data_IF_735767842042
#
_entry.id   IF_735767842042
#
_cell.length_a   1.000
_cell.length_b   1.000
_cell.length_c   1.000
_cell.angle_alpha   90.00
_cell.angle_beta   90.00
_cell.angle_gamma   90.00
#
_symmetry.space_group_name_H-M   'P 1'
#
loop_
_entity.id
_entity.type
_entity.pdbx_description
1 polymer ?
#
# COMPACT_ATOMS: atom_id res chain seq x y z
N UNK A 1 -19.38 15.81 -9.40
CA UNK A 1 -18.30 16.51 -8.43
C UNK A 1 -17.27 15.15 -8.26
N UNK A 2 -16.47 15.57 -8.67
CA UNK A 2 -14.62 14.60 -8.36
C UNK A 2 -14.88 13.74 -7.49
N UNK A 3 -15.81 12.46 -7.00
CA UNK A 3 -15.26 12.21 -6.02
C UNK A 3 -14.01 11.51 -4.86
N UNK A 4 -13.11 11.63 -6.29
CA UNK A 4 -11.75 11.22 -5.81
C UNK A 4 -11.09 12.59 -5.57
N UNK A 5 -11.00 13.95 -5.90
CA UNK A 5 -10.61 15.07 -5.84
C UNK A 5 -10.70 15.62 -4.61
N UNK A 6 -12.02 15.90 -3.84
CA UNK A 6 -11.70 16.65 -2.79
C UNK A 6 -11.18 16.09 -1.63
N UNK A 7 -11.47 14.90 -1.09
CA UNK A 7 -10.65 13.90 -0.19
C UNK A 7 -8.86 13.90 -0.36
N UNK A 8 -8.78 14.05 -1.73
CA UNK A 8 -6.96 14.30 -1.79
C UNK A 8 -6.59 15.77 -1.75
N UNK A 9 -7.46 16.53 -1.93
CA UNK A 9 -7.32 18.25 -1.17
C UNK A 9 -7.27 18.18 0.23
N UNK A 10 -7.66 17.78 1.03
CA UNK A 10 -8.27 17.52 2.34
C UNK A 10 -7.14 16.85 2.83
N UNK A 11 -6.88 15.66 2.51
CA UNK A 11 -5.99 15.13 3.07
C UNK A 11 -4.80 15.70 2.86
N UNK A 12 -4.35 16.42 1.95
CA UNK A 12 -2.72 17.11 1.51
C UNK A 12 -2.59 18.42 2.58
N UNK A 13 -3.73 18.86 3.29
CA UNK A 13 -3.38 19.55 4.67
C UNK A 13 -3.13 19.31 6.15
N UNK A 14 -4.90 18.18 5.87
CA UNK A 14 -4.89 17.54 7.29
C UNK A 14 -3.93 16.95 8.11
N UNK A 15 -2.95 16.52 7.58
CA UNK A 15 -2.07 15.20 8.24
C UNK A 15 -1.28 16.42 8.80
N UNK A 16 -1.03 17.54 8.35
CA UNK A 16 -0.12 18.98 8.90
C UNK A 16 -0.49 19.25 10.64
N UNK A 17 -2.21 19.06 10.79
CA UNK A 17 -2.06 19.64 12.37
C UNK A 17 -1.37 18.74 13.25
N UNK A 18 -1.37 19.32 14.30
CA UNK A 18 -0.97 18.47 15.74
C UNK A 18 -1.98 17.57 15.83
N UNK A 19 -3.04 17.75 16.33
CA UNK A 19 -3.67 16.67 16.93
C UNK A 19 -3.92 15.40 15.83
N UNK A 20 -3.98 15.77 14.75
CA UNK A 20 -3.50 14.52 13.75
C UNK A 20 -3.53 13.11 13.53
N UNK A 21 -2.45 13.05 14.50
CA UNK A 21 -2.07 11.71 15.18
C UNK A 21 -3.68 10.90 16.38
N UNK A 22 -3.49 11.98 17.37
CA UNK A 22 -4.57 11.30 18.02
C UNK A 22 -5.89 11.01 17.54
N UNK A 23 -6.60 12.26 16.61
CA UNK A 23 -8.19 11.76 16.22
C UNK A 23 -7.78 10.53 15.18
N UNK A 24 -6.87 10.34 14.29
CA UNK A 24 -6.66 9.68 13.40
C UNK A 24 -6.55 8.73 14.11
N UNK A 25 -5.74 8.03 15.23
CA UNK A 25 -6.10 6.57 16.19
C UNK A 25 -7.07 6.80 16.79
N UNK A 26 -8.03 7.81 17.57
CA UNK A 26 -9.43 7.20 17.55
C UNK A 26 -9.97 6.81 16.70
N UNK A 27 -10.23 7.42 15.39
CA UNK A 27 -11.22 7.09 14.23
C UNK A 27 -10.51 5.83 14.00
N UNK A 28 -9.50 5.19 13.29
CA UNK A 28 -9.83 3.89 13.26
C UNK A 28 -9.55 2.95 15.15
N UNK A 29 -10.07 3.07 15.71
CA UNK A 29 -9.76 2.38 16.88
C UNK A 29 -10.20 0.80 17.18
N UNK A 30 -11.48 1.21 16.64
CA UNK A 30 -12.45 -0.37 16.22
C UNK A 30 -11.60 -1.49 15.18
N UNK A 31 -10.49 -0.95 14.34
CA UNK A 31 -10.61 -1.51 12.90
C UNK A 31 -9.64 -2.10 13.21
N UNK A 32 -9.21 -3.95 12.86
CA UNK A 32 -8.58 -4.75 12.74
C UNK A 32 -7.68 -4.71 11.81
N UNK A 33 -8.35 -3.82 10.69
CA UNK A 33 -7.36 -4.20 9.37
C UNK A 33 -7.29 -2.44 8.73
N UNK A 34 -6.34 -2.33 8.09
CA UNK A 34 -6.02 -0.63 8.10
C UNK A 34 -5.28 -0.65 6.89
N UNK A 35 -5.62 -0.04 5.53
CA UNK A 35 -4.92 0.04 4.33
C UNK A 35 -4.74 1.56 3.93
N UNK A 36 -3.67 1.95 4.21
CA UNK A 36 -3.05 3.26 4.18
C UNK A 36 -3.33 4.42 2.89
N UNK A 37 -2.95 3.41 1.67
CA UNK A 37 -3.10 3.88 0.62
C UNK A 37 -3.61 3.55 -0.61
N UNK A 38 -4.94 3.90 -1.07
CA UNK A 38 -5.72 2.94 -2.46
C UNK A 38 -5.02 3.09 -3.50
N UNK A 39 -4.86 4.59 -4.07
CA UNK A 39 -3.64 5.04 -4.79
C UNK A 39 -2.97 6.42 -4.44
N UNK A 40 -1.50 6.19 -4.87
CA UNK A 40 -0.26 7.25 -4.05
C UNK A 40 0.51 6.60 -3.34
N UNK A 41 0.92 7.30 -2.67
CA UNK A 41 2.10 7.18 -2.06
C UNK A 41 2.39 8.53 -0.82
N UNK A 42 3.61 8.02 0.15
CA UNK A 42 4.02 8.71 1.35
C UNK A 42 4.80 9.88 1.01
N UNK A 43 4.32 10.61 0.40
CA UNK A 43 4.90 11.91 0.14
C UNK A 43 5.89 12.87 0.79
N UNK A 44 5.71 12.41 1.91
CA UNK A 44 6.84 13.17 2.95
C UNK A 44 7.41 12.52 4.30
N UNK A 45 8.41 12.72 4.79
CA UNK A 45 9.00 11.97 5.83
C UNK A 45 8.64 12.34 6.96
N UNK A 46 8.03 13.53 6.76
CA UNK A 46 7.18 14.07 8.26
C UNK A 46 5.87 13.44 8.13
N UNK A 47 5.08 13.11 7.24
CA UNK A 47 3.94 12.36 7.10
C UNK A 47 3.82 10.50 7.67
N UNK A 48 5.02 10.53 6.94
CA UNK A 48 5.85 9.18 7.59
C UNK A 48 5.60 8.95 8.72
N UNK A 49 6.46 9.64 9.10
CA UNK A 49 6.44 9.64 10.98
C UNK A 49 5.50 9.62 11.77
N UNK A 50 4.45 10.42 11.10
CA UNK A 50 3.03 11.06 11.64
C UNK A 50 2.18 9.27 11.41
N UNK A 51 2.26 8.74 10.34
CA UNK A 51 1.78 7.16 10.20
C UNK A 51 2.03 6.15 11.05
N UNK A 52 3.93 5.98 11.10
CA UNK A 52 4.14 5.60 12.00
C UNK A 52 4.03 5.42 13.98
N UNK A 53 3.25 6.70 14.18
CA UNK A 53 2.97 7.06 15.12
C UNK A 53 1.58 6.47 15.72
N UNK A 54 0.62 6.49 14.52
CA UNK A 54 -0.31 5.75 14.56
C UNK A 54 -0.59 4.38 14.62
N UNK A 55 0.57 3.98 13.97
CA UNK A 55 0.77 2.14 13.79
C UNK A 55 0.94 1.80 14.88
N UNK A 56 1.85 2.68 15.87
CA UNK A 56 2.60 2.12 16.99
C UNK A 56 1.36 2.46 18.31
N UNK A 57 0.10 3.24 18.36
CA UNK A 57 -0.43 3.61 18.91
C UNK A 57 -1.80 2.45 18.77
N UNK A 58 -1.86 2.16 17.55
CA UNK A 58 -3.34 0.62 17.46
C UNK A 58 -2.44 -0.32 17.26
N UNK A 59 -2.00 -1.24 18.33
CA UNK A 59 -1.19 -2.32 18.08
C UNK A 59 -2.43 -3.71 18.12
N UNK A 60 -3.76 -3.17 18.14
CA UNK A 60 -4.81 -4.15 18.15
C UNK A 60 -5.55 -3.90 16.52
N UNK A 61 -4.89 -3.18 15.33
CA UNK A 61 -5.25 -3.10 14.12
C UNK A 61 -3.94 -3.88 13.25
N UNK A 62 -4.00 -4.53 12.31
CA UNK A 62 -2.84 -4.72 11.31
C UNK A 62 -3.05 -4.03 10.32
N UNK A 63 -1.84 -2.90 9.72
CA UNK A 63 -1.64 -2.28 9.73
C UNK A 63 -0.59 -2.65 8.06
N UNK A 64 -1.43 -1.79 6.43
CA UNK A 64 -0.72 -2.36 5.19
C UNK A 64 -0.20 -1.00 4.70
N UNK A 65 1.13 -1.00 4.60
CA UNK A 65 1.35 0.38 3.64
C UNK A 65 1.97 -0.14 2.71
N UNK A 66 1.71 -0.05 1.01
CA UNK A 66 2.27 -0.11 0.36
C UNK A 66 2.92 1.28 -0.23
N UNK A 67 3.87 1.56 -0.77
CA UNK A 67 4.71 2.28 -1.02
C UNK A 67 6.05 2.06 -2.35
N UNK A 68 6.30 3.19 -2.62
CA UNK A 68 7.99 3.00 -3.97
C UNK A 68 9.04 4.27 -3.45
N UNK A 69 8.44 4.94 -2.09
CA UNK A 69 9.05 5.86 -1.44
C UNK A 69 11.20 5.44 -0.89
N UNK A 70 10.58 3.89 -0.74
CA UNK A 70 12.07 3.27 -0.09
C UNK A 70 12.90 3.51 -1.15
N UNK A 71 12.63 3.63 -2.36
CA UNK A 71 13.87 4.37 -3.52
C UNK A 71 15.06 5.66 -2.67
N UNK A 72 14.26 6.03 -1.66
CA UNK A 72 14.96 7.50 -1.65
C UNK A 72 15.47 7.09 -0.32
N UNK A 73 16.72 7.36 0.08
CA UNK A 73 17.14 7.23 1.27
C UNK A 73 16.62 7.68 2.73
N UNK A 74 16.30 9.10 2.29
CA UNK A 74 15.34 9.83 3.37
C UNK A 74 14.36 8.86 4.06
N UNK A 75 13.50 8.10 3.59
CA UNK A 75 12.51 6.88 4.30
C UNK A 75 13.14 6.15 4.70
N UNK A 76 14.49 5.52 4.93
CA UNK A 76 14.88 4.41 5.05
C UNK A 76 14.41 4.12 6.82
N UNK A 77 14.75 5.18 7.35
CA UNK A 77 15.11 4.83 8.91
C UNK A 77 13.39 4.91 9.29
N UNK A 78 12.13 5.56 9.06
CA UNK A 78 10.96 5.48 9.29
C UNK A 78 10.40 4.39 9.02
N UNK A 79 10.69 3.78 7.83
CA UNK A 79 10.25 2.20 7.60
C UNK A 79 10.36 1.21 8.06
N UNK A 80 12.18 1.50 8.14
CA UNK A 80 12.34 0.10 9.11
C UNK A 80 12.31 0.12 10.76
N UNK A 81 11.68 1.48 11.25
CA UNK A 81 10.67 1.62 12.26
C UNK A 81 9.54 1.07 12.35
N UNK A 82 8.52 1.30 10.98
CA UNK A 82 6.96 0.60 11.03
C UNK A 82 8.03 -0.90 10.85
N UNK A 83 8.71 -1.50 10.06
CA UNK A 83 8.92 -3.06 9.69
C UNK A 83 8.87 -3.49 11.43
N UNK A 84 9.50 -2.44 12.41
CA UNK A 84 9.74 -3.42 13.61
C UNK A 84 8.65 -3.71 14.14
N UNK A 85 8.05 -2.97 14.24
CA UNK A 85 6.10 -2.91 14.33
C UNK A 85 5.26 -4.35 14.09
N UNK A 86 5.08 -5.43 14.75
CA UNK A 86 4.32 -6.59 15.03
C UNK A 86 2.92 -6.68 13.70
N UNK A 87 2.04 -5.15 14.45
CA UNK A 87 1.23 -5.07 13.60
C UNK A 87 1.20 -4.45 12.34
N UNK A 88 2.23 -4.14 11.52
CA UNK A 88 2.43 -3.14 9.85
C UNK A 88 3.15 -4.42 9.14
N UNK A 89 3.06 -4.05 8.24
CA UNK A 89 3.67 -4.45 6.78
C UNK A 89 3.74 -3.28 6.13
N UNK A 90 5.20 -3.04 5.91
CA UNK A 90 5.46 -2.05 4.88
C UNK A 90 5.95 -2.86 3.77
N UNK A 91 5.04 -2.56 2.68
CA UNK A 91 4.91 -3.28 0.76
C UNK A 91 5.64 -2.67 -0.12
N UNK A 92 6.67 -2.48 -0.40
CA UNK A 92 8.26 -2.57 -1.29
C UNK A 92 7.11 -2.47 -2.91
N UNK A 93 6.89 -1.56 -3.44
CA UNK A 93 6.38 -1.69 -4.67
C UNK A 93 7.41 -1.42 -6.12
N UNK A 94 7.47 -2.40 -6.79
CA UNK A 94 8.06 -2.50 -8.05
C UNK A 94 7.50 -1.86 -9.28
N UNK A 95 8.02 -0.72 -9.87
CA UNK A 95 7.85 -0.32 -11.06
C UNK A 95 7.38 -0.74 -12.15
N UNK A 96 7.30 -2.14 -11.96
CA UNK A 96 7.24 -3.48 -13.20
C UNK A 96 5.60 -3.75 -13.40
N UNK A 97 4.94 -3.68 -14.32
CA UNK A 97 3.86 -3.99 -15.10
C UNK A 97 4.04 -5.83 -15.37
N UNK A 98 5.07 -6.22 -15.62
CA UNK A 98 5.65 -7.79 -16.31
C UNK A 98 5.72 -8.30 -15.25
N UNK A 99 5.43 -8.35 -13.94
CA UNK A 99 6.03 -8.93 -12.41
C UNK A 99 7.48 -8.93 -12.40
N UNK A 100 8.56 -8.01 -12.75
CA UNK A 100 9.45 -7.52 -12.03
C UNK A 100 9.41 -7.60 -10.46
N UNK A 101 10.72 -8.40 -10.02
CA UNK A 101 10.62 -8.46 -8.79
C UNK A 101 11.71 -7.24 -7.78
N UNK A 102 12.03 -7.01 -6.89
CA UNK A 102 12.65 -6.30 -6.27
C UNK A 102 13.17 -6.62 -4.62
N UNK A 103 14.59 -6.57 -4.31
CA UNK A 103 14.93 -7.27 -3.09
C UNK A 103 13.83 -6.36 -1.62
N UNK A 104 13.50 -7.31 -0.70
CA UNK A 104 12.82 -7.19 0.59
C UNK A 104 12.01 -8.43 0.92
N UNK A 105 11.89 -8.06 2.39
CA UNK A 105 10.88 -9.32 2.68
C UNK A 105 9.28 -9.56 2.40
N UNK A 106 8.73 -7.84 2.58
CA UNK A 106 7.57 -8.06 2.02
C UNK A 106 7.10 -7.00 0.95
N UNK A 107 7.29 -7.52 -0.29
CA UNK A 107 7.23 -6.48 -1.43
C UNK A 107 5.93 -7.35 -2.57
N UNK A 108 5.58 -6.20 -3.53
CA UNK A 108 4.81 -6.42 -4.53
C UNK A 108 5.20 -5.85 -6.02
N UNK A 109 4.60 -6.48 -6.91
CA UNK A 109 4.56 -6.43 -8.34
C UNK A 109 3.20 -6.44 -9.42
N UNK A 110 3.18 -5.49 -10.23
CA UNK A 110 2.18 -6.04 -10.89
C UNK A 110 2.66 -6.77 -12.32
N UNK A 111 1.52 -7.61 -12.46
CA UNK A 111 1.50 -8.82 -13.90
C UNK A 111 0.16 -8.32 -14.35
N UNK A 112 0.45 -8.57 -16.25
CA UNK A 112 -0.35 -8.63 -16.81
C UNK A 112 -2.00 -8.93 -16.58
N UNK A 113 -1.96 -10.34 -16.64
CA UNK A 113 -2.60 -10.82 -16.02
C UNK A 113 -2.63 -12.23 -14.69
N UNK A 114 -4.16 -12.41 -14.73
CA UNK A 114 -4.27 -13.17 -13.14
C UNK A 114 -3.41 -14.90 -13.29
N UNK A 115 -3.08 -15.33 -15.18
CA UNK A 115 -2.31 -16.72 -14.93
C UNK A 115 -1.27 -16.41 -15.54
N UNK A 116 -0.59 -14.73 -15.22
CA UNK A 116 0.77 -14.63 -15.38
C UNK A 116 1.37 -15.71 -15.09
N UNK A 117 2.73 -16.33 -15.11
CA UNK A 117 3.56 -17.08 -14.39
C UNK A 117 4.15 -16.13 -13.52
N UNK A 118 4.17 -16.47 -11.93
CA UNK A 118 4.63 -15.71 -11.13
C UNK A 118 5.25 -16.71 -10.15
N UNK A 119 6.20 -15.78 -9.05
CA UNK A 119 6.53 -16.46 -7.81
C UNK A 119 5.75 -15.86 -6.46
N UNK A 120 5.20 -14.64 -6.96
CA UNK A 120 3.92 -14.43 -5.81
C UNK A 120 2.82 -14.62 -5.73
N UNK A 121 2.34 -14.10 -4.54
CA UNK A 121 0.67 -14.57 -4.20
C UNK A 121 -0.16 -13.45 -5.16
N UNK A 122 -1.00 -14.14 -6.19
CA UNK A 122 -2.13 -13.42 -6.88
C UNK A 122 -3.18 -12.75 -6.21
N UNK A 123 -3.22 -11.23 -6.15
CA UNK A 123 -4.20 -10.79 -5.42
C UNK A 123 -5.87 -10.88 -6.28
N UNK A 124 -6.71 -11.87 -5.92
CA UNK A 124 -7.66 -12.04 -6.93
C UNK A 124 -8.94 -10.96 -5.77
N UNK A 125 -8.36 -9.51 -5.60
CA UNK A 125 -9.32 -8.61 -5.41
C UNK A 125 -10.05 -7.93 -6.55
N UNK A 126 -9.77 -8.02 -7.81
CA UNK A 126 -10.01 -7.86 -9.36
C UNK A 126 -11.25 -9.06 -9.63
N UNK A 127 -11.32 -9.66 -9.22
CA UNK A 127 -12.73 -10.85 -9.41
C UNK A 127 -13.80 -10.43 -8.26
N UNK A 128 -13.30 -9.45 -7.67
CA UNK A 128 -14.44 -8.89 -6.03
C UNK A 128 -14.43 -7.40 -6.41
N UNK A 129 -14.61 -6.58 -7.41
CA UNK A 129 -14.46 -5.66 -7.84
C UNK A 129 -14.15 -4.55 -6.99
N UNK A 130 -12.63 -5.02 -6.73
CA UNK A 130 -11.94 -4.18 -6.23
C UNK A 130 -11.64 -4.66 -4.87
N UNK A 131 -12.36 -5.54 -4.09
CA UNK A 131 -12.56 -5.87 -2.59
C UNK A 131 -11.96 -6.76 -2.20
N UNK A 132 -11.20 -6.99 -0.85
CA UNK A 132 -9.86 -7.58 -0.33
C UNK A 132 -11.23 -8.71 -0.10
N UNK A 133 -12.28 -8.78 0.71
CA UNK A 133 -13.32 -9.93 1.49
C UNK A 133 -12.67 -9.69 2.38
N UNK A 134 -12.64 -11.76 2.30
CA UNK A 134 -11.27 -12.40 3.74
C UNK A 134 -10.33 -12.56 3.51
N UNK A 135 -9.56 -12.04 2.54
CA UNK A 135 -8.32 -12.37 1.99
C UNK A 135 -7.37 -11.18 2.93
N UNK A 136 -6.54 -11.57 3.21
CA UNK A 136 -5.73 -10.67 4.68
C UNK A 136 -4.27 -10.72 4.05
N UNK A 137 -3.89 -11.32 3.21
CA UNK A 137 -2.17 -11.76 2.00
C UNK A 137 -1.56 -10.38 2.33
N UNK A 138 -2.20 -9.19 1.94
CA UNK A 138 -1.52 -7.72 2.19
C UNK A 138 -0.86 -7.07 3.19
N UNK A 139 -1.17 -7.70 4.56
CA UNK A 139 -1.41 -7.73 5.67
C UNK A 139 -0.39 -8.71 6.65
N UNK A 140 0.06 -9.48 5.88
CA UNK A 140 0.67 -10.88 6.22
C UNK A 140 2.27 -11.10 6.42
N UNK A 141 2.64 -10.84 7.17
CA UNK A 141 4.52 -10.90 7.06
C UNK A 141 5.07 -12.02 6.23
N UNK A 142 4.34 -13.16 6.28
CA UNK A 142 4.80 -14.35 6.07
C UNK A 142 4.62 -14.67 3.92
N UNK A 143 3.73 -13.68 3.85
CA UNK A 143 3.82 -13.14 2.17
C UNK A 143 4.90 -12.36 1.66
N UNK A 144 5.69 -12.91 1.22
CA UNK A 144 6.95 -12.21 0.81
C UNK A 144 6.77 -11.24 -0.32
N UNK A 145 5.87 -12.13 -1.67
CA UNK A 145 5.73 -10.93 -2.70
C UNK A 145 4.06 -11.37 -3.11
N UNK A 146 3.47 -10.20 -3.28
CA UNK A 146 1.91 -9.95 -3.87
C UNK A 146 2.11 -9.74 -5.21
N UNK A 147 1.87 -10.04 -6.34
CA UNK A 147 1.24 -9.89 -7.59
C UNK A 147 0.00 -9.56 -8.03
N UNK A 148 -0.14 -8.07 -8.10
CA UNK A 148 -1.87 -7.71 -8.88
C UNK A 148 -1.56 -7.81 -10.66
N UNK A 149 -2.41 -8.36 -10.75
CA UNK A 149 -3.16 -8.45 -11.73
C UNK A 149 -3.19 -7.01 -12.63
N UNK A 150 -3.30 -6.64 -13.53
CA UNK A 150 -3.51 -5.20 -14.24
C UNK A 150 -4.68 -5.04 -14.16
N UNK A 151 -5.36 -3.68 -13.87
CA UNK A 151 -6.83 -3.20 -13.44
C UNK A 151 -7.01 -1.96 -13.50
N UNK A 152 -7.70 -1.99 -14.99
CA UNK A 152 -8.03 -0.63 -15.44
C UNK A 152 -7.82 -0.39 -16.76
N UNK A 153 -9.03 0.17 -17.28
CA UNK A 153 -9.35 0.75 -19.24
C UNK A 153 -8.06 1.34 -19.52
N UNK A 154 -7.28 2.19 -18.90
CA UNK A 154 -6.60 2.83 -19.63
C UNK A 154 -4.96 2.16 -20.10
N UNK A 155 -4.76 0.76 -18.89
CA UNK A 155 -3.91 0.24 -19.41
C UNK A 155 -3.84 -1.19 -19.74
N UNK A 156 -5.41 -1.68 -20.41
CA UNK A 156 -5.47 -2.51 -21.42
C UNK A 156 -4.75 -1.67 -22.56
N UNK A 157 -4.71 -0.30 -23.16
CA UNK A 157 -4.06 -0.04 -24.57
C UNK A 157 -2.64 0.15 -24.09
N UNK A 158 -1.73 0.41 -22.76
CA UNK A 158 -1.00 0.36 -22.67
C UNK A 158 0.15 -1.23 -23.35
N UNK A 159 -0.22 -2.20 -22.95
CA UNK A 159 -0.13 -3.67 -23.12
C UNK A 159 -0.28 -4.36 -24.42
N UNK A 160 -1.25 -3.30 -25.18
CA UNK A 160 -1.46 -3.51 -26.45
C UNK A 160 -0.28 -3.00 -27.71
N UNK A 161 0.01 -2.14 -27.02
CA UNK A 161 0.92 -0.91 -27.61
C UNK A 161 2.54 -1.61 -27.97
N UNK A 162 2.79 -2.59 -26.47
CA UNK A 162 4.10 -2.90 -26.14
C UNK A 162 4.13 -4.70 -26.36
N UNK A 163 3.16 -4.98 -27.21
CA UNK A 163 3.40 -6.24 -27.75
C UNK A 163 3.02 -6.69 -29.22
N UNK A 164 3.37 -5.28 -29.84
CA UNK A 164 3.25 -4.59 -31.58
C UNK A 164 4.32 -4.44 -31.81
#
# INVERSE_FOLDING_TARGET
>A
MDSVRAPRTHNKSDWKRTDWVTDFVAAISNDKYFRWFDSGDVYSVKLAWKIYQVMAATPNCQHWLPTRMYKFAKFAKVFEAMENLSNVVVRYSSDSIHGGLIDGECTSTIVPHADSETTGTICEAYARKGKCADCRACWDKEVSVIAYPQHGRKMAKVAIKLAS
#
